data_IF_108856934150
#
_entry.id   IF_108856934150
#
_cell.length_a   1.000
_cell.length_b   1.000
_cell.length_c   1.000
_cell.angle_alpha   90.00
_cell.angle_beta   90.00
_cell.angle_gamma   90.00
#
_symmetry.space_group_name_H-M   'P 1'
#
loop_
_entity.id
_entity.type
_entity.pdbx_description
1 polymer ?
#
# COMPACT_ATOMS: atom_id res chain seq x y z
N UNK A 1 24.54 -9.18 6.59
CA UNK A 1 25.66 -9.29 6.93
C UNK A 1 26.18 -8.45 8.22
N UNK A 2 26.08 -7.43 7.40
CA UNK A 2 25.99 -6.18 8.90
C UNK A 2 25.33 -5.77 9.97
N UNK A 3 23.76 -6.36 10.00
CA UNK A 3 23.14 -6.50 10.93
C UNK A 3 23.56 -7.32 12.09
N UNK A 4 23.88 -8.55 11.43
CA UNK A 4 24.28 -9.37 12.72
C UNK A 4 25.83 -9.36 13.06
N UNK A 5 26.65 -8.68 12.26
CA UNK A 5 27.76 -8.07 12.74
C UNK A 5 27.59 -7.29 14.15
N UNK A 6 26.53 -6.33 13.76
CA UNK A 6 26.11 -5.59 14.80
C UNK A 6 25.16 -6.06 15.61
N UNK A 7 24.81 -7.86 16.05
CA UNK A 7 24.50 -8.12 17.56
C UNK A 7 22.95 -8.25 17.23
N UNK A 8 22.32 -7.74 16.19
CA UNK A 8 21.13 -8.57 16.01
C UNK A 8 21.15 -10.15 15.63
N UNK A 9 20.14 -10.98 15.92
CA UNK A 9 19.98 -11.86 15.77
C UNK A 9 18.25 -12.29 14.84
N UNK A 10 18.84 -12.62 13.44
CA UNK A 10 17.39 -12.35 13.02
C UNK A 10 17.07 -14.14 13.08
N UNK A 11 15.92 -14.32 13.70
CA UNK A 11 15.22 -15.73 13.54
C UNK A 11 14.52 -15.59 12.73
N UNK A 12 14.26 -14.88 11.75
CA UNK A 12 13.67 -15.30 10.07
C UNK A 12 14.15 -14.63 9.12
N UNK A 13 14.18 -15.15 8.11
CA UNK A 13 14.25 -15.11 6.67
C UNK A 13 13.14 -14.45 6.08
N UNK A 14 12.50 -13.54 6.61
CA UNK A 14 11.45 -12.83 5.77
C UNK A 14 12.20 -11.20 5.75
N UNK A 15 12.00 -10.82 4.74
CA UNK A 15 12.68 -9.91 3.93
C UNK A 15 11.81 -8.51 4.91
N UNK A 16 11.27 -8.73 5.58
CA UNK A 16 10.21 -7.61 6.99
C UNK A 16 11.12 -7.70 8.02
N UNK A 17 11.88 -8.38 8.79
CA UNK A 17 12.72 -8.75 9.78
C UNK A 17 13.51 -8.00 9.37
N UNK A 18 14.57 -8.15 8.38
CA UNK A 18 15.34 -7.56 8.01
C UNK A 18 15.46 -6.11 7.81
N UNK A 19 14.18 -5.78 7.27
CA UNK A 19 13.98 -3.99 7.86
C UNK A 19 13.61 -3.02 9.00
N UNK A 20 12.61 -4.21 9.65
CA UNK A 20 12.89 -3.70 11.14
C UNK A 20 13.94 -3.87 11.75
N UNK A 21 14.92 -4.50 11.41
CA UNK A 21 15.97 -4.60 12.46
C UNK A 21 16.76 -3.48 11.59
N UNK A 22 16.86 -3.30 10.54
CA UNK A 22 17.58 -2.03 10.02
C UNK A 22 17.13 -0.63 10.63
N UNK A 23 16.07 -0.40 11.10
CA UNK A 23 15.37 0.69 11.19
C UNK A 23 15.38 0.82 12.71
N UNK A 24 15.72 -0.39 13.44
CA UNK A 24 15.90 0.29 14.56
C UNK A 24 17.63 0.06 14.72
N UNK A 25 18.64 -0.70 14.09
CA UNK A 25 19.80 -0.24 13.91
C UNK A 25 19.99 1.20 13.74
N UNK A 26 19.59 1.78 12.53
CA UNK A 26 19.60 3.22 12.38
C UNK A 26 19.28 4.38 13.71
N UNK A 27 17.79 3.96 13.90
CA UNK A 27 17.55 4.40 15.33
C UNK A 27 18.42 4.60 16.20
N UNK A 28 18.59 3.68 16.99
CA UNK A 28 19.48 3.86 17.84
C UNK A 28 20.82 4.08 17.63
N UNK A 29 21.38 3.77 16.48
CA UNK A 29 22.92 4.37 16.42
C UNK A 29 22.74 5.51 16.02
N UNK A 30 22.31 6.23 15.86
CA UNK A 30 22.08 7.29 15.27
C UNK A 30 21.39 8.50 15.76
N UNK A 31 20.52 7.80 16.85
CA UNK A 31 19.57 8.64 17.51
C UNK A 31 18.73 9.67 17.30
N UNK A 32 18.34 9.64 16.33
CA UNK A 32 17.35 10.40 15.35
C UNK A 32 16.11 9.90 14.84
N UNK A 33 14.91 10.58 14.76
CA UNK A 33 13.59 10.23 15.13
C UNK A 33 12.92 9.12 14.08
N UNK A 34 12.08 8.63 14.64
CA UNK A 34 11.31 7.35 14.01
C UNK A 34 11.16 7.35 12.59
N UNK A 35 10.96 8.85 12.10
CA UNK A 35 10.35 8.94 10.59
C UNK A 35 11.34 9.16 10.23
N UNK A 36 13.05 9.69 10.47
CA UNK A 36 14.12 9.32 10.33
C UNK A 36 14.96 8.24 10.04
N UNK A 37 15.08 7.57 10.98
CA UNK A 37 15.17 5.97 10.84
C UNK A 37 14.27 5.66 9.96
N UNK A 38 12.76 5.33 9.89
CA UNK A 38 12.33 4.61 8.62
C UNK A 38 12.99 4.96 7.15
N UNK A 39 12.92 6.62 6.92
CA UNK A 39 13.54 7.22 5.54
C UNK A 39 15.18 6.40 5.06
N UNK A 40 15.80 6.86 6.40
CA UNK A 40 17.23 5.71 5.94
C UNK A 40 17.09 5.03 5.23
N UNK A 41 16.53 3.63 6.30
CA UNK A 41 15.97 2.50 6.56
C UNK A 41 15.79 2.42 4.64
N UNK A 42 14.62 3.13 4.40
CA UNK A 42 13.99 2.71 3.11
C UNK A 42 15.01 2.85 2.02
N UNK A 43 15.96 4.13 2.02
CA UNK A 43 16.60 4.93 0.91
C UNK A 43 18.04 3.86 0.52
N UNK A 44 18.06 2.35 1.61
CA UNK A 44 18.63 1.47 1.14
C UNK A 44 17.97 0.10 1.12
N UNK A 45 16.22 0.00 0.61
CA UNK A 45 15.65 -1.10 0.57
C UNK A 45 15.80 -1.09 -1.06
N UNK A 46 15.67 -1.67 -1.52
CA UNK A 46 15.58 -2.04 -2.97
C UNK A 46 14.27 -3.25 -3.44
N UNK A 47 12.94 -2.80 -4.23
CA UNK A 47 11.84 -3.80 -4.05
C UNK A 47 10.04 -3.28 -3.73
N UNK A 48 9.64 -3.99 -3.87
CA UNK A 48 8.15 -2.97 -3.53
C UNK A 48 7.53 -3.30 -2.00
N UNK A 49 6.88 -2.51 -1.34
CA UNK A 49 7.06 -2.61 0.07
C UNK A 49 5.75 -1.73 0.60
N UNK A 50 4.91 -1.92 1.41
CA UNK A 50 3.72 -1.08 1.91
C UNK A 50 4.04 -1.70 3.33
N UNK A 51 4.35 -0.96 4.40
CA UNK A 51 4.73 -1.08 5.73
C UNK A 51 4.27 0.04 6.38
N UNK A 52 4.11 -0.48 7.94
CA UNK A 52 3.20 0.57 8.72
C UNK A 52 4.14 0.06 9.86
N UNK A 53 4.75 1.11 10.93
CA UNK A 53 6.23 1.05 11.62
C UNK A 53 5.30 1.56 13.11
N UNK A 54 5.61 1.01 13.77
CA UNK A 54 5.51 1.90 15.42
C UNK A 54 6.21 1.30 16.43
N UNK A 55 6.85 2.30 17.10
CA UNK A 55 7.85 2.17 18.32
C UNK A 55 7.20 1.82 19.63
N UNK A 56 8.06 1.08 19.93
CA UNK A 56 7.85 0.47 21.49
C UNK A 56 7.82 1.81 22.54
N UNK A 57 6.98 1.98 23.12
CA UNK A 57 6.47 3.18 24.39
C UNK A 57 5.64 4.20 23.55
N UNK A 58 5.43 4.46 21.92
CA UNK A 58 4.83 5.51 21.62
C UNK A 58 3.94 4.98 20.55
N UNK A 59 2.76 4.59 21.13
CA UNK A 59 1.32 4.22 20.66
C UNK A 59 0.38 5.37 19.84
N UNK A 60 1.00 6.29 19.67
CA UNK A 60 0.07 7.69 19.45
C UNK A 60 1.38 8.38 18.07
N UNK A 61 1.87 7.44 17.41
CA UNK A 61 2.35 7.88 16.52
C UNK A 61 2.88 6.72 15.53
N UNK A 62 2.37 6.67 14.03
CA UNK A 62 2.31 5.61 12.82
C UNK A 62 3.16 5.99 12.30
N UNK A 63 4.45 5.33 11.52
CA UNK A 63 4.71 5.83 10.22
C UNK A 63 4.84 4.62 8.78
N UNK A 64 3.52 5.40 7.87
CA UNK A 64 3.56 4.19 6.64
C UNK A 64 4.73 4.64 6.04
N UNK A 65 4.76 3.70 4.70
CA UNK A 65 5.65 3.98 3.38
C UNK A 65 5.29 2.98 2.41
N UNK A 66 5.40 3.63 1.25
CA UNK A 66 5.36 2.32 0.21
C UNK A 66 5.69 2.62 -0.74
N UNK A 67 5.91 1.75 -1.31
CA UNK A 67 6.46 1.65 -2.86
C UNK A 67 6.20 0.48 -3.41
N UNK A 68 5.97 0.81 -4.62
CA UNK A 68 5.02 -0.44 -5.52
C UNK A 68 3.70 -1.48 -5.24
N UNK A 69 3.41 -1.10 -3.93
CA UNK A 69 2.32 -1.84 -3.47
C UNK A 69 1.24 -0.89 -2.79
N UNK A 70 -0.22 -1.13 -2.85
CA UNK A 70 -1.10 -0.44 -2.90
C UNK A 70 -1.05 0.29 -1.18
N UNK A 71 -1.37 1.68 -1.27
CA UNK A 71 -1.55 1.99 -0.13
C UNK A 71 -2.71 3.22 0.28
N UNK A 72 -3.50 3.41 1.53
CA UNK A 72 -4.80 4.09 1.22
C UNK A 72 -4.91 4.34 2.95
N UNK A 73 -5.18 5.82 2.81
CA UNK A 73 -5.40 6.50 4.07
C UNK A 73 -6.61 6.46 4.63
N UNK A 74 -7.56 6.74 5.22
CA UNK A 74 -8.84 7.39 5.39
C UNK A 74 -8.87 8.31 6.61
N UNK A 75 -9.75 9.30 6.05
CA UNK A 75 -9.85 10.33 7.44
C UNK A 75 -11.12 10.13 7.97
N UNK A 76 -10.89 10.29 9.56
CA UNK A 76 -11.92 9.71 10.06
C UNK A 76 -11.96 11.02 10.92
N UNK A 77 -13.20 11.57 12.31
CA UNK A 77 -13.34 11.77 13.01
C UNK A 77 -11.72 12.14 14.26
N UNK A 78 -10.69 12.70 14.11
CA UNK A 78 -9.81 12.03 14.98
C UNK A 78 -8.76 10.87 15.34
N UNK A 79 -9.00 10.32 13.62
CA UNK A 79 -8.07 8.68 13.31
C UNK A 79 -7.95 8.72 12.88
N UNK A 80 -7.40 8.13 12.07
CA UNK A 80 -6.89 7.80 10.63
C UNK A 80 -6.88 5.99 10.76
N UNK A 81 -7.15 5.65 9.63
CA UNK A 81 -7.22 4.12 8.66
C UNK A 81 -6.14 4.25 7.84
N UNK A 82 -5.72 2.96 8.07
CA UNK A 82 -4.60 2.51 6.84
C UNK A 82 -4.94 1.26 6.63
N UNK A 83 -5.04 1.26 5.57
CA UNK A 83 -5.41 -0.19 4.76
C UNK A 83 -4.79 -0.39 3.00
N UNK A 84 -4.20 -1.36 2.55
CA UNK A 84 -4.25 -1.70 0.81
C UNK A 84 -5.36 -1.42 0.28
N UNK A 85 -7.03 -1.07 0.55
CA UNK A 85 -7.83 -1.00 -0.12
C UNK A 85 -8.54 -0.33 0.28
N UNK A 86 -9.51 1.10 -0.25
CA UNK A 86 -10.11 1.71 0.04
C UNK A 86 -11.43 1.11 0.94
N UNK A 87 -11.81 0.17 0.06
CA UNK A 87 -12.66 -0.93 0.08
C UNK A 87 -12.87 -1.31 1.91
N UNK A 88 -11.64 -1.32 2.38
CA UNK A 88 -11.59 -1.52 4.04
C UNK A 88 -11.97 -0.59 4.60
N UNK A 89 -12.06 0.10 4.20
CA UNK A 89 -12.18 2.24 4.87
C UNK A 89 -13.43 2.35 5.14
N UNK A 90 -14.21 2.27 3.54
CA UNK A 90 -15.53 2.54 3.69
C UNK A 90 -16.74 3.00 4.31
N UNK A 91 -16.29 1.91 5.12
CA UNK A 91 -17.35 1.52 6.78
C UNK A 91 -16.64 2.71 7.60
N UNK A 92 -15.65 3.13 7.61
CA UNK A 92 -15.67 3.94 8.63
C UNK A 92 -15.61 5.58 8.26
N UNK A 93 -14.73 5.47 7.22
CA UNK A 93 -14.49 7.10 6.30
C UNK A 93 -15.22 7.08 4.56
N UNK A 94 -15.62 7.80 4.22
CA UNK A 94 -15.72 7.97 2.80
C UNK A 94 -14.36 9.18 2.73
N UNK A 95 -13.66 9.66 3.26
CA UNK A 95 -12.35 10.50 3.06
C UNK A 95 -11.12 9.72 3.20
N UNK A 96 -10.18 9.67 2.06
CA UNK A 96 -9.37 8.68 1.86
C UNK A 96 -8.32 9.51 0.78
N UNK A 97 -6.89 9.28 0.97
CA UNK A 97 -6.12 9.90 0.86
C UNK A 97 -4.78 8.55 0.13
N UNK A 98 -4.88 8.57 -1.23
CA UNK A 98 -3.39 7.39 -2.20
C UNK A 98 -2.44 8.31 -1.64
N UNK A 99 -1.64 7.14 -1.42
CA UNK A 99 -0.24 7.58 -0.69
C UNK A 99 0.73 7.54 -2.57
N UNK A 100 1.32 8.01 -2.68
CA UNK A 100 2.14 7.62 -3.51
C UNK A 100 3.48 6.61 -3.83
N UNK A 101 4.47 6.82 -4.53
CA UNK A 101 5.50 5.67 -4.17
C UNK A 101 6.31 7.01 -3.53
N UNK A 102 7.44 5.98 -2.63
CA UNK A 102 8.18 6.99 -2.16
C UNK A 102 8.44 7.76 -1.19
N UNK A 103 6.70 7.87 -0.63
CA UNK A 103 6.16 8.73 0.45
C UNK A 103 5.85 8.18 1.23
N UNK A 104 6.03 8.51 2.76
CA UNK A 104 6.24 8.57 3.82
C UNK A 104 5.23 9.17 4.66
N UNK A 105 4.30 8.52 5.61
CA UNK A 105 3.05 9.20 5.84
C UNK A 105 3.37 9.17 7.55
N UNK A 106 3.10 10.67 8.26
CA UNK A 106 2.97 10.09 9.54
C UNK A 106 1.95 10.25 10.16
N UNK A 107 1.22 9.21 10.74
CA UNK A 107 -0.08 9.59 11.27
C UNK A 107 0.19 9.86 12.72
N UNK A 108 -0.27 11.03 13.89
CA UNK A 108 -0.06 10.72 15.04
C UNK A 108 -1.76 11.32 15.33
N UNK A 109 -1.98 10.67 16.55
CA UNK A 109 -3.22 11.00 16.96
C UNK A 109 -3.57 12.32 17.55
N UNK A 110 -2.72 13.76 17.80
CA UNK A 110 -3.21 14.50 18.46
C UNK A 110 -2.34 15.80 17.34
N UNK A 111 -1.58 15.52 16.02
CA UNK A 111 -1.40 15.99 14.89
C UNK A 111 -2.31 15.98 13.65
N UNK A 112 -2.16 16.88 12.66
CA UNK A 112 -2.89 16.58 11.57
C UNK A 112 -2.02 15.55 10.54
N UNK A 113 -2.20 15.06 9.73
CA UNK A 113 -1.91 13.95 8.92
C UNK A 113 -1.05 14.77 7.99
N UNK A 114 0.29 14.12 8.31
CA UNK A 114 1.70 14.45 7.32
C UNK A 114 1.99 13.81 6.34
N UNK A 115 2.15 13.86 5.28
CA UNK A 115 3.16 13.12 4.14
C UNK A 115 4.31 13.50 3.64
N UNK A 116 5.45 13.36 3.66
CA UNK A 116 6.55 13.44 3.34
C UNK A 116 7.42 13.01 2.06
N UNK A 117 8.32 12.93 1.60
CA UNK A 117 8.70 12.11 0.77
C UNK A 117 10.01 11.08 1.43
N UNK A 118 10.95 10.53 0.74
CA UNK A 118 12.31 9.73 2.25
C UNK A 118 13.38 10.95 1.80
N UNK A 119 13.04 12.28 1.18
CA UNK A 119 14.23 13.18 1.83
C UNK A 119 13.55 14.45 2.46
N UNK A 120 12.54 14.00 3.23
CA UNK A 120 11.77 14.89 3.66
C UNK A 120 11.12 15.96 3.73
N UNK A 121 10.78 16.11 2.41
CA UNK A 121 9.87 16.84 1.59
C UNK A 121 8.33 17.04 1.77
N UNK A 122 7.75 17.83 2.02
CA UNK A 122 6.06 17.47 2.18
C UNK A 122 5.33 17.63 0.67
N UNK A 123 4.78 16.55 0.92
CA UNK A 123 4.23 16.32 0.10
C UNK A 123 2.85 16.87 -0.35
N UNK A 124 1.75 16.52 -1.28
CA UNK A 124 0.62 17.05 -1.41
C UNK A 124 -0.34 16.24 -0.51
N UNK A 125 -1.45 16.54 0.22
CA UNK A 125 -2.05 15.67 0.39
C UNK A 125 -3.82 16.10 -0.42
N UNK A 126 -3.61 15.12 -1.11
CA UNK A 126 -5.36 15.41 -2.00
C UNK A 126 -6.48 13.94 -1.56
N UNK A 127 -7.26 15.06 -0.47
CA UNK A 127 -8.63 14.35 0.05
C UNK A 127 -9.68 13.84 -1.23
N UNK A 128 -9.65 12.48 -1.49
CA UNK A 128 -10.82 12.05 -2.38
C UNK A 128 -11.93 11.60 -1.42
N UNK A 129 -13.29 11.92 -2.17
CA UNK A 129 -14.27 11.55 -1.56
C UNK A 129 -14.70 10.20 -2.30
N UNK A 130 -14.50 9.23 -1.51
CA UNK A 130 -15.40 7.77 -2.08
C UNK A 130 -16.37 7.81 -2.47
N UNK A 131 -16.44 7.24 -3.91
CA UNK A 131 -18.68 7.30 -4.27
C UNK A 131 -19.12 5.74 -4.45
N UNK A 132 -18.42 5.17 -3.70
CA UNK A 132 -18.88 3.81 -3.54
C UNK A 132 -19.96 3.74 -2.44
N UNK A 133 -21.22 3.13 -3.01
CA UNK A 133 -22.18 3.01 -2.50
C UNK A 133 -21.75 2.08 -1.62
N UNK A 134 -22.10 1.60 -0.21
CA UNK A 134 -21.93 0.37 0.55
C UNK A 134 -22.83 -0.82 0.09
N UNK A 135 -24.20 -0.49 -0.69
CA UNK A 135 -24.90 -1.58 -1.22
C UNK A 135 -23.84 -2.65 -1.97
N UNK A 136 -22.58 -1.73 -2.91
CA UNK A 136 -21.98 -2.87 -4.02
C UNK A 136 -21.32 -3.75 -3.42
N UNK A 137 -20.79 -3.03 -2.27
CA UNK A 137 -20.06 -4.34 -1.48
C UNK A 137 -20.35 -5.28 -0.34
N UNK A 138 -21.44 -5.03 0.21
CA UNK A 138 -22.47 -5.97 0.53
C UNK A 138 -22.64 -7.19 -0.19
N UNK A 139 -23.30 -8.52 0.20
CA UNK A 139 -23.61 -9.64 -0.33
C UNK A 139 -24.79 -9.37 -1.16
N UNK A 140 -25.96 -8.06 -0.44
CA UNK A 140 -26.97 -8.09 -1.66
C UNK A 140 -28.04 -9.29 -1.29
N UNK A 141 -27.67 -10.05 -0.06
CA UNK A 141 -28.80 -10.78 0.03
C UNK A 141 -28.41 -12.24 -0.86
N UNK A 142 -27.21 -12.44 -1.54
CA UNK A 142 -26.79 -13.44 -2.25
C UNK A 142 -25.90 -14.27 -0.38
N UNK A 143 -25.71 -15.69 -0.46
CA UNK A 143 -25.09 -16.54 0.06
C UNK A 143 -23.79 -16.24 0.08
N UNK A 144 -23.27 -16.05 -1.14
CA UNK A 144 -21.78 -15.95 -1.00
C UNK A 144 -21.66 -15.10 -2.10
N UNK A 145 -20.65 -14.10 -2.24
CA UNK A 145 -19.92 -13.08 -2.84
C UNK A 145 -19.56 -13.78 -4.63
N UNK A 146 -19.60 -14.77 -4.78
CA UNK A 146 -19.13 -15.38 -6.19
C UNK A 146 -20.47 -15.61 -6.62
N UNK A 147 -21.60 -15.73 -6.09
CA UNK A 147 -22.94 -15.63 -6.49
C UNK A 147 -23.29 -14.63 -6.80
N UNK A 148 -22.89 -13.60 -6.23
CA UNK A 148 -23.44 -12.19 -6.34
C UNK A 148 -22.55 -11.94 -8.09
N UNK A 149 -21.53 -12.17 -7.31
CA UNK A 149 -20.55 -11.80 -8.94
C UNK A 149 -21.26 -12.20 -10.17
N UNK A 150 -21.24 -13.78 -10.66
CA UNK A 150 -21.98 -14.08 -11.59
C UNK A 150 -23.08 -13.57 -12.06
N UNK A 151 -23.94 -13.30 -10.76
CA UNK A 151 -25.43 -12.59 -11.37
C UNK A 151 -25.05 -11.14 -11.31
N UNK A 152 -24.35 -10.43 -11.07
CA UNK A 152 -24.01 -9.02 -11.64
C UNK A 152 -23.48 -9.00 -13.01
N UNK A 153 -22.69 -9.73 -13.42
CA UNK A 153 -22.11 -9.61 -14.92
C UNK A 153 -22.68 -8.66 -15.72
N UNK A 154 -24.08 -9.21 -16.25
CA UNK A 154 -25.26 -8.64 -17.02
C UNK A 154 -24.89 -7.52 -17.02
N UNK A 155 -24.74 -6.16 -15.52
CA UNK A 155 -25.32 -5.16 -15.61
C UNK A 155 -23.88 -4.29 -15.81
N UNK A 156 -22.43 -5.13 -15.05
CA UNK A 156 -21.38 -4.95 -15.32
C UNK A 156 -21.18 -4.67 -16.71
N UNK A 157 -20.98 -5.72 -17.64
CA UNK A 157 -21.17 -5.55 -19.04
C UNK A 157 -21.71 -4.17 -19.59
N UNK A 158 -23.13 -3.70 -19.16
CA UNK A 158 -24.27 -2.85 -19.96
C UNK A 158 -23.19 -1.64 -19.48
N UNK A 159 -22.57 -1.51 -18.00
CA UNK A 159 -22.12 -0.14 -17.44
C UNK A 159 -20.45 -0.03 -17.90
N UNK A 160 -19.58 -1.14 -18.36
CA UNK A 160 -18.72 -0.83 -18.92
C UNK A 160 -19.06 -0.52 -20.42
N UNK A 161 -20.04 -0.43 -21.41
CA UNK A 161 -20.36 -0.04 -22.61
C UNK A 161 -20.83 1.20 -22.59
N UNK A 162 -21.31 1.41 -21.79
CA UNK A 162 -22.14 3.28 -21.32
C UNK A 162 -20.62 3.94 -21.54
N UNK A 163 -20.95 5.44 -22.19
CA UNK A 163 -20.24 5.98 -22.32
C UNK A 163 -19.20 5.80 -23.51
N UNK A 164 -18.76 4.52 -23.90
CA UNK A 164 -17.86 4.40 -25.08
C UNK A 164 -18.46 3.76 -26.38
N UNK A 165 -19.40 3.95 -26.08
CA UNK A 165 -20.46 2.91 -27.42
C UNK A 165 -20.20 5.46 -28.16
N UNK A 166 -19.88 5.59 -28.72
CA UNK A 166 -19.62 6.64 -30.22
C UNK A 166 -20.40 5.90 -31.11
N UNK A 167 -21.19 6.26 -31.89
CA UNK A 167 -22.36 5.68 -32.73
C UNK A 167 -20.72 5.66 -33.93
N UNK A 168 -19.81 4.48 -34.28
CA UNK A 168 -18.74 4.48 -34.85
C UNK A 168 -19.39 4.15 -36.81
N UNK A 169 -19.45 5.73 -37.00
CA UNK A 169 -19.68 5.36 -38.63
C UNK A 169 -18.18 4.35 -39.31
N UNK A 170 -19.00 3.35 -39.68
CA UNK A 170 -18.05 2.09 -40.16
C UNK A 170 -17.76 2.45 -41.68
N UNK A 171 -16.15 3.26 -41.59
CA UNK A 171 -15.69 3.08 -42.78
C UNK A 171 -14.40 1.93 -42.61
N UNK A 172 -14.57 0.90 -43.43
CA UNK A 172 -13.66 0.08 -43.32
C UNK A 172 -12.11 0.08 -44.08
N UNK A 173 -11.12 0.42 -43.18
CA UNK A 173 -9.51 0.05 -43.92
C UNK A 173 -8.89 -1.30 -43.82
N UNK A 174 -8.17 -1.56 -44.47
CA UNK A 174 -7.36 -2.86 -44.40
C UNK A 174 -6.39 -2.88 -44.03
N UNK A 175 -6.12 -4.35 -43.34
CA UNK A 175 -5.17 -4.95 -42.45
C UNK A 175 -3.63 -4.90 -42.83
N UNK A 176 -2.70 -4.66 -42.53
CA UNK A 176 -1.25 -4.08 -42.25
C UNK A 176 -0.78 -4.80 -41.25
N UNK A 177 0.31 -5.57 -41.67
CA UNK A 177 1.32 -6.48 -40.76
C UNK A 177 2.15 -5.83 -39.64
N UNK A 178 3.17 -6.84 -38.65
CA UNK A 178 3.79 -7.05 -37.97
C UNK A 178 4.19 -6.45 -36.23
N UNK A 179 4.66 -7.62 -35.42
CA UNK A 179 5.31 -6.96 -34.35
C UNK A 179 5.52 -8.10 -33.83
N UNK A 180 6.66 -8.69 -33.21
CA UNK A 180 6.99 -10.19 -32.41
C UNK A 180 7.26 -9.45 -31.30
N UNK A 181 6.78 -10.26 -30.10
CA UNK A 181 7.20 -10.02 -28.56
C UNK A 181 7.97 -10.83 -27.80
N UNK A 182 9.19 -10.21 -27.66
CA UNK A 182 10.80 -11.28 -26.70
C UNK A 182 10.12 -11.78 -25.67
N UNK A 183 10.73 -12.72 -25.25
CA UNK A 183 10.43 -13.61 -24.03
C UNK A 183 11.50 -12.97 -22.55
N UNK A 184 10.55 -12.98 -21.47
CA UNK A 184 11.17 -12.59 -20.27
C UNK A 184 11.20 -13.95 -19.36
N UNK A 185 12.64 -14.26 -18.97
CA UNK A 185 13.17 -15.69 -17.98
C UNK A 185 12.63 -15.03 -16.13
N UNK A 186 12.27 -16.01 -15.57
CA UNK A 186 12.00 -15.66 -14.00
C UNK A 186 12.91 -17.03 -14.00
N UNK A 187 13.37 -16.72 -12.40
CA UNK A 187 13.75 -17.81 -11.65
C UNK A 187 13.42 -17.20 -9.96
N UNK A 188 13.73 -18.30 -9.08
CA UNK A 188 12.75 -17.93 -8.13
C UNK A 188 13.19 -18.22 -6.88
N UNK A 189 12.30 -17.70 -6.22
CA UNK A 189 12.35 -17.38 -4.51
C UNK A 189 12.30 -18.71 -3.57
N UNK A 190 13.12 -18.24 -2.17
CA UNK A 190 12.81 -19.57 -0.65
C UNK A 190 13.99 -18.66 0.03
N UNK A 191 13.13 -18.71 1.56
CA UNK A 191 12.73 -19.21 2.41
C UNK A 191 12.77 -19.23 3.68
N UNK A 192 11.94 -18.11 4.30
CA UNK A 192 11.90 -18.84 6.47
C UNK A 192 12.91 -18.63 7.27
N UNK A 193 12.37 -18.36 8.38
CA UNK A 193 12.00 -17.60 9.74
C UNK A 193 12.20 -17.42 11.07
N UNK A 194 11.43 -15.97 11.44
CA UNK A 194 11.69 -15.58 13.02
C UNK A 194 11.82 -14.48 13.43
N UNK A 195 11.27 -13.11 13.80
CA UNK A 195 11.14 -12.77 15.45
C UNK A 195 12.55 -12.11 15.70
N UNK A 196 12.56 -10.26 16.07
CA UNK A 196 12.02 -9.19 17.51
C UNK A 196 12.62 -7.99 17.03
N UNK A 197 12.02 -7.18 17.47
CA UNK A 197 10.64 -6.18 17.71
C UNK A 197 10.60 -4.71 17.15
N UNK A 198 10.17 -4.79 16.28
CA UNK A 198 9.34 -3.57 15.34
C UNK A 198 8.42 -3.87 14.47
N UNK A 199 6.73 -3.47 15.22
CA UNK A 199 6.03 -4.52 14.22
C UNK A 199 5.81 -3.39 12.80
N UNK A 200 6.55 -3.94 11.94
CA UNK A 200 6.88 -3.82 10.58
C UNK A 200 4.98 -4.84 10.21
N UNK A 201 4.00 -4.38 9.57
CA UNK A 201 2.71 -5.45 8.96
C UNK A 201 2.68 -5.21 7.80
N UNK A 202 3.28 -6.12 6.81
CA UNK A 202 2.18 -5.53 5.68
C UNK A 202 1.28 -5.27 5.14
N UNK A 203 0.61 -4.46 4.97
CA UNK A 203 -0.85 -4.30 4.96
C UNK A 203 -1.24 -5.17 3.09
N UNK A 204 -1.45 -6.94 3.47
CA UNK A 204 -2.20 -7.29 1.88
C UNK A 204 -3.31 -6.60 2.30
#
# INVERSE_FOLDING_TARGET
>A
EALIENGYTFKSDTDTEVLVNLIEYIRTSNNCTLLEAVQQALKQVIGAYAIAVVEKGNQDQIIAARRSSPMVIGIGDKEFFLASDAASIVEYTDKIVYVNDGEVVVMDRNHPLKIVTLDNQESKIDIKKLQLSISQLEKGGYPHFMLKEIFEQPKTIVDCIRGRSQPRDVRRDPVGHHGQPRAVSQRPAHHLRGLRHLVARIAH
#
